data_IF_657098815765
#
_entry.id   IF_657098815765
#
_cell.length_a   1.000
_cell.length_b   1.000
_cell.length_c   1.000
_cell.angle_alpha   90.00
_cell.angle_beta   90.00
_cell.angle_gamma   90.00
#
_symmetry.space_group_name_H-M   'P 1'
#
loop_
_entity.id
_entity.type
_entity.pdbx_description
1 polymer ?
#
# COMPACT_ATOMS: atom_id res chain seq x y z
N UNK A 1 -9.23 -20.41 -14.58
CA UNK A 1 -8.30 -20.56 -13.42
C UNK A 1 -7.77 -19.01 -13.40
N UNK A 2 -8.51 -18.46 -11.89
CA UNK A 2 -8.08 -16.98 -11.79
C UNK A 2 -6.38 -16.66 -11.67
N UNK A 3 -5.57 -15.81 -11.81
CA UNK A 3 -4.70 -15.14 -11.45
C UNK A 3 -5.31 -14.08 -10.60
N UNK A 4 -3.99 -14.86 -9.12
CA UNK A 4 -4.65 -13.45 -8.18
C UNK A 4 -3.67 -12.09 -8.16
N UNK A 5 -3.65 -11.95 -9.38
CA UNK A 5 -3.49 -10.47 -9.30
C UNK A 5 -3.81 -9.38 -8.86
N UNK A 6 -3.36 -8.76 -7.82
CA UNK A 6 -3.87 -7.26 -7.17
C UNK A 6 -4.90 -6.40 -7.93
N UNK A 7 -5.88 -6.13 -7.84
CA UNK A 7 -6.38 -5.46 -8.69
C UNK A 7 -5.79 -3.79 -8.22
N UNK A 8 -6.63 -2.79 -9.06
CA UNK A 8 -5.96 -1.42 -8.61
C UNK A 8 -6.76 -1.01 -7.75
N UNK A 9 -8.20 -1.82 -7.32
CA UNK A 9 -8.86 -1.42 -6.35
C UNK A 9 -8.30 -1.66 -5.16
N UNK A 10 -8.00 -3.29 -4.87
CA UNK A 10 -6.98 -3.84 -3.86
C UNK A 10 -6.01 -2.63 -3.51
N UNK A 11 -4.88 -2.52 -4.52
CA UNK A 11 -4.46 -1.58 -4.23
C UNK A 11 -4.72 -0.53 -3.73
N UNK A 12 -5.78 0.69 -4.01
CA UNK A 12 -5.94 1.45 -3.87
C UNK A 12 -6.23 1.30 -2.26
N UNK A 13 -6.87 0.48 -2.33
CA UNK A 13 -7.82 0.00 -0.79
C UNK A 13 -6.68 -0.13 0.33
N UNK A 14 -5.42 -0.83 -0.32
CA UNK A 14 -4.48 -1.35 0.48
C UNK A 14 -3.42 0.03 0.98
N UNK A 15 -3.35 1.01 0.33
CA UNK A 15 -2.70 2.27 0.24
C UNK A 15 -3.46 3.24 1.31
N UNK A 16 -4.54 3.17 1.10
CA UNK A 16 -5.46 4.29 2.04
C UNK A 16 -5.15 3.61 3.72
N UNK A 17 -5.34 2.46 3.66
CA UNK A 17 -5.21 1.66 5.12
C UNK A 17 -3.53 2.14 5.85
N UNK A 18 -2.84 1.69 4.78
CA UNK A 18 -1.21 2.35 5.11
C UNK A 18 -1.39 3.68 5.33
N UNK A 19 -1.69 4.59 4.77
CA UNK A 19 -1.81 5.80 4.74
C UNK A 19 -2.30 6.46 6.51
N UNK A 20 -3.75 5.37 6.62
CA UNK A 20 -4.53 5.74 7.83
C UNK A 20 -3.21 5.09 9.16
N UNK A 21 -2.49 4.13 8.90
CA UNK A 21 -1.66 3.98 10.22
C UNK A 21 -0.70 4.86 10.30
N UNK A 22 0.05 5.36 9.52
CA UNK A 22 1.06 6.13 9.57
C UNK A 22 0.56 7.37 10.51
N UNK A 23 -0.91 7.92 9.78
CA UNK A 23 -2.16 9.15 10.33
C UNK A 23 -1.77 8.70 11.76
N UNK A 24 -2.30 7.66 12.42
CA UNK A 24 -2.71 7.37 14.12
C UNK A 24 -1.47 6.67 14.15
N UNK A 25 -0.37 6.43 13.92
CA UNK A 25 0.80 6.31 14.48
C UNK A 25 2.12 6.26 13.55
N UNK A 26 1.89 7.68 13.77
CA UNK A 26 3.41 8.31 13.38
C UNK A 26 4.73 7.74 13.62
N UNK A 27 5.06 7.47 14.99
CA UNK A 27 5.82 6.90 16.22
C UNK A 27 6.57 5.51 16.13
N UNK A 28 5.21 4.89 15.35
CA UNK A 28 4.84 3.59 15.19
C UNK A 28 6.02 2.55 14.91
N UNK A 29 7.00 2.01 15.46
CA UNK A 29 8.37 0.70 15.29
C UNK A 29 7.82 -0.03 13.73
N UNK A 30 6.68 0.21 13.09
CA UNK A 30 6.39 -0.35 11.73
C UNK A 30 5.80 0.80 10.98
N UNK A 31 5.69 2.00 11.25
CA UNK A 31 6.23 3.54 10.00
C UNK A 31 6.91 3.01 9.11
N UNK A 32 7.81 2.68 9.16
CA UNK A 32 9.27 2.50 8.01
C UNK A 32 8.50 1.28 7.12
N UNK A 33 8.51 0.58 7.58
CA UNK A 33 7.92 -0.54 6.83
C UNK A 33 6.54 -0.06 6.03
N UNK A 34 5.53 0.84 6.46
CA UNK A 34 4.42 1.21 6.26
C UNK A 34 4.60 1.90 4.98
N UNK A 35 5.72 2.82 5.61
CA UNK A 35 6.27 3.72 3.89
C UNK A 35 6.85 2.79 2.98
N UNK A 36 7.96 1.89 3.29
CA UNK A 36 8.03 1.35 2.40
C UNK A 36 7.03 0.20 1.69
N UNK A 37 5.68 -0.16 2.05
CA UNK A 37 5.13 -0.80 1.19
C UNK A 37 4.29 0.36 0.43
N UNK A 38 4.13 1.50 1.20
CA UNK A 38 3.17 2.46 0.11
C UNK A 38 4.00 2.36 -1.12
N UNK A 39 5.27 2.54 -1.19
CA UNK A 39 6.20 2.88 -2.42
C UNK A 39 6.10 1.96 -3.15
N UNK A 40 6.21 0.28 -2.81
CA UNK A 40 5.73 -0.44 -3.11
C UNK A 40 4.70 -0.41 -4.13
N UNK A 41 3.60 -0.53 -3.66
CA UNK A 41 2.08 -0.41 -3.99
C UNK A 41 1.89 0.91 -5.06
N UNK A 42 2.58 1.78 -4.57
CA UNK A 42 2.63 3.34 -5.52
C UNK A 42 3.17 2.70 -7.03
N UNK A 43 4.42 1.90 -7.03
CA UNK A 43 5.00 1.44 -8.46
C UNK A 43 4.21 0.12 -9.01
N UNK A 44 3.60 -0.34 -8.23
CA UNK A 44 2.53 -1.43 -8.85
C UNK A 44 1.36 -1.02 -9.95
N UNK A 45 0.95 0.47 -9.01
CA UNK A 45 0.04 1.52 -9.22
C UNK A 45 0.38 2.31 -11.24
N UNK A 46 1.96 2.40 -10.73
CA UNK A 46 2.46 2.71 -11.95
C UNK A 46 2.62 1.99 -13.23
N UNK A 47 2.87 0.63 -12.86
CA UNK A 47 3.07 0.08 -13.99
C UNK A 47 1.37 -0.51 -14.69
N UNK A 48 0.44 -0.27 -13.41
CA UNK A 48 -0.85 -1.00 -13.77
C UNK A 48 -1.44 -0.41 -14.92
N UNK A 49 -0.96 1.06 -15.14
CA UNK A 49 -1.77 1.89 -15.76
C UNK A 49 -1.30 1.99 -17.25
#
# INVERSE_FOLDING_TARGET
MEWNIPSENAIISRLDELYEALDRFPDSPMAPAWQHEIEHLKEQLAYAG
#
